data_IF_784187953557
#
_entry.id   IF_784187953557
#
_cell.length_a   1.000
_cell.length_b   1.000
_cell.length_c   1.000
_cell.angle_alpha   90.00
_cell.angle_beta   90.00
_cell.angle_gamma   90.00
#
_symmetry.space_group_name_H-M   'P 1'
#
loop_
_entity.id
_entity.type
_entity.pdbx_description
1 polymer ?
#
# COMPACT_ATOMS: atom_id res chain seq x y z
N UNK A 1 36.02 -67.27 -17.28
CA UNK A 1 34.83 -67.30 -17.49
C UNK A 1 34.00 -65.98 -16.07
N UNK A 2 34.06 -65.06 -16.72
CA UNK A 2 33.97 -63.99 -15.58
C UNK A 2 32.16 -63.86 -15.68
N UNK A 3 31.37 -64.41 -14.52
CA UNK A 3 30.37 -63.28 -14.96
C UNK A 3 30.25 -62.10 -13.66
N UNK A 4 29.80 -61.02 -14.62
CA UNK A 4 29.52 -60.03 -13.79
C UNK A 4 28.03 -59.76 -13.77
N UNK A 5 27.68 -60.22 -12.37
CA UNK A 5 26.06 -59.93 -12.25
C UNK A 5 26.00 -57.81 -11.95
N UNK A 6 25.11 -57.84 -13.10
CA UNK A 6 24.35 -56.78 -12.90
C UNK A 6 23.21 -56.58 -11.55
N UNK A 7 23.55 -55.67 -10.54
CA UNK A 7 23.11 -55.66 -9.51
C UNK A 7 22.09 -54.46 -10.25
N UNK A 8 20.95 -54.93 -10.97
CA UNK A 8 19.41 -54.09 -11.53
C UNK A 8 18.75 -54.84 -10.58
N UNK A 9 18.82 -54.59 -9.45
CA UNK A 9 17.14 -55.27 -9.34
C UNK A 9 15.69 -54.18 -8.96
N UNK A 10 15.00 -55.21 -9.38
CA UNK A 10 13.61 -53.84 -9.46
C UNK A 10 13.46 -53.52 -8.06
N UNK A 11 14.10 -53.55 -7.35
CA UNK A 11 14.12 -52.67 -5.80
C UNK A 11 14.72 -51.20 -5.63
N UNK A 12 15.42 -51.21 -6.35
CA UNK A 12 16.92 -49.49 -6.38
C UNK A 12 15.44 -48.96 -7.29
N UNK A 13 15.49 -49.32 -8.33
CA UNK A 13 13.85 -48.35 -9.23
C UNK A 13 12.52 -47.74 -8.20
N UNK A 14 12.36 -49.27 -7.50
CA UNK A 14 11.06 -48.61 -6.66
C UNK A 14 11.71 -47.33 -5.17
N UNK A 15 12.69 -47.99 -5.03
CA UNK A 15 13.18 -47.07 -3.63
C UNK A 15 13.34 -45.87 -4.25
N UNK A 16 13.93 -45.34 -5.62
CA UNK A 16 14.02 -43.64 -6.26
C UNK A 16 12.87 -43.78 -5.93
N UNK A 17 11.77 -44.34 -7.27
CA UNK A 17 10.35 -43.54 -6.84
C UNK A 17 9.55 -43.21 -5.65
N UNK A 18 9.80 -44.15 -5.07
CA UNK A 18 9.32 -43.87 -3.31
C UNK A 18 9.69 -42.40 -2.67
N UNK A 19 11.28 -42.03 -2.81
CA UNK A 19 12.15 -41.03 -2.61
C UNK A 19 11.37 -40.07 -3.56
N UNK A 20 11.85 -40.33 -4.73
CA UNK A 20 11.11 -38.69 -5.62
C UNK A 20 9.45 -38.53 -4.93
N UNK A 21 9.23 -39.39 -4.68
CA UNK A 21 6.96 -39.13 -4.79
C UNK A 21 7.08 -38.86 -3.05
N UNK A 22 8.34 -38.87 -2.56
CA UNK A 22 8.11 -38.65 -1.36
C UNK A 22 8.74 -36.79 -1.23
N UNK A 23 9.87 -36.35 -1.92
CA UNK A 23 9.91 -35.04 -1.99
C UNK A 23 8.70 -34.10 -2.93
N UNK A 24 7.85 -34.77 -3.78
CA UNK A 24 6.94 -33.81 -4.19
C UNK A 24 5.49 -33.63 -3.38
N UNK A 25 5.50 -34.40 -2.27
CA UNK A 25 4.79 -34.03 -0.94
C UNK A 25 4.90 -33.09 -0.05
N UNK A 26 5.57 -32.17 0.31
CA UNK A 26 6.32 -31.22 0.63
C UNK A 26 6.43 -29.95 0.63
N UNK A 27 5.74 -29.74 -0.56
CA UNK A 27 5.62 -28.57 -1.30
C UNK A 27 4.36 -27.84 -0.81
N UNK A 28 3.55 -28.02 0.06
CA UNK A 28 2.13 -27.11 1.06
C UNK A 28 2.38 -25.74 1.11
N UNK A 29 1.96 -24.80 0.49
CA UNK A 29 2.09 -23.31 1.33
C UNK A 29 1.13 -23.69 1.94
N UNK A 30 1.34 -23.54 3.59
CA UNK A 30 0.40 -23.47 5.13
C UNK A 30 -0.63 -22.73 4.92
N UNK A 31 -2.32 -23.03 4.63
CA UNK A 31 -2.93 -21.71 4.33
C UNK A 31 -3.31 -20.83 5.47
N UNK A 32 -2.57 -21.30 6.97
CA UNK A 32 -2.70 -20.34 8.15
C UNK A 32 -1.58 -19.16 7.92
N UNK A 33 -0.80 -18.90 6.56
CA UNK A 33 0.11 -17.72 6.01
C UNK A 33 -1.00 -16.77 5.41
N UNK A 34 -2.03 -17.18 4.67
CA UNK A 34 -2.46 -16.49 3.60
C UNK A 34 -4.06 -16.01 5.04
N UNK A 35 -4.18 -16.04 5.63
CA UNK A 35 -5.25 -15.19 7.02
C UNK A 35 -5.12 -14.37 6.99
N UNK A 36 -6.05 -13.31 7.02
CA UNK A 36 -5.59 -11.71 7.44
C UNK A 36 -5.90 -12.19 9.53
N UNK A 37 -5.56 -11.00 10.30
CA UNK A 37 -6.18 -11.16 11.71
C UNK A 37 -6.63 -12.51 12.19
N UNK A 38 -5.72 -13.66 12.09
CA UNK A 38 -5.88 -14.68 12.02
C UNK A 38 -6.37 -14.87 14.12
N UNK A 39 -5.49 -14.36 15.47
CA UNK A 39 -5.64 -14.56 16.47
C UNK A 39 -6.44 -13.16 16.99
N UNK A 40 -7.59 -12.97 16.15
CA UNK A 40 -9.14 -12.19 16.60
C UNK A 40 -9.06 -13.41 17.06
N UNK A 41 -9.96 -13.05 18.67
CA UNK A 41 -10.61 -14.13 19.15
C UNK A 41 -12.11 -14.14 18.89
N UNK A 42 -12.48 -15.41 18.21
CA UNK A 42 -13.86 -15.92 18.21
C UNK A 42 -14.62 -16.15 18.67
N UNK A 43 -14.33 -16.40 19.87
CA UNK A 43 -15.46 -16.81 21.36
C UNK A 43 -15.84 -15.61 22.11
N UNK A 44 -15.66 -14.36 21.71
CA UNK A 44 -16.21 -13.13 22.46
C UNK A 44 -16.98 -12.57 20.75
N UNK A 45 -18.05 -12.04 21.41
CA UNK A 45 -18.88 -11.73 20.10
C UNK A 45 -18.57 -10.02 20.19
N UNK A 46 -17.72 -9.47 20.78
CA UNK A 46 -17.48 -8.02 20.23
C UNK A 46 -15.92 -7.89 20.82
N UNK A 47 -14.93 -7.68 20.24
CA UNK A 47 -13.19 -7.18 20.69
C UNK A 47 -13.20 -5.91 20.38
N UNK A 48 -12.77 -5.15 21.41
CA UNK A 48 -12.46 -3.49 21.03
C UNK A 48 -10.95 -3.74 21.29
N UNK A 49 -10.62 -2.64 20.65
CA UNK A 49 -9.04 -2.32 20.28
C UNK A 49 -9.18 -0.79 19.76
N UNK A 50 -8.41 0.03 20.57
CA UNK A 50 -8.27 1.67 21.06
C UNK A 50 -7.70 2.01 19.44
N UNK A 51 -8.13 2.58 18.53
CA UNK A 51 -7.32 3.64 17.50
C UNK A 51 -6.19 4.43 18.02
N UNK A 52 -5.02 3.95 17.79
CA UNK A 52 -4.15 4.62 17.44
C UNK A 52 -3.76 5.74 16.30
N UNK A 53 -4.56 6.75 16.24
CA UNK A 53 -4.75 7.35 14.70
C UNK A 53 -3.85 8.51 15.21
N UNK A 54 -2.79 8.84 14.14
CA UNK A 54 -1.52 9.57 14.36
C UNK A 54 -2.13 11.22 13.91
N UNK A 55 -2.19 12.21 14.99
CA UNK A 55 -2.62 13.44 14.09
C UNK A 55 -2.25 13.70 12.67
N UNK A 56 -2.56 14.31 11.71
CA UNK A 56 -2.00 14.64 10.27
C UNK A 56 -1.72 16.38 10.49
N UNK A 57 0.08 16.69 10.17
CA UNK A 57 -0.03 18.46 10.79
C UNK A 57 0.40 18.60 9.13
N UNK A 58 -0.68 18.96 8.79
CA UNK A 58 -0.09 19.88 7.05
C UNK A 58 1.24 20.39 6.82
N UNK A 59 1.77 19.92 5.68
CA UNK A 59 3.04 19.75 5.54
C UNK A 59 3.00 20.91 4.30
N UNK A 60 4.09 21.46 4.00
CA UNK A 60 4.88 22.42 2.76
C UNK A 60 4.46 21.52 1.34
N UNK A 61 3.86 22.05 0.52
CA UNK A 61 3.55 21.24 -0.91
C UNK A 61 1.95 20.27 -0.42
N UNK A 62 1.47 20.46 0.60
CA UNK A 62 0.17 19.86 0.96
C UNK A 62 -0.58 20.62 -0.12
N UNK A 63 -1.72 20.36 -0.85
CA UNK A 63 -2.62 20.64 -1.80
C UNK A 63 -4.10 20.62 -1.21
N UNK A 64 -4.56 21.88 -0.76
CA UNK A 64 -6.21 21.91 0.14
C UNK A 64 -6.94 22.13 -0.98
N UNK A 65 -8.29 21.42 -0.58
CA UNK A 65 -9.15 22.72 -1.54
C UNK A 65 -10.17 23.03 -0.28
N UNK A 66 -10.24 24.38 -0.99
CA UNK A 66 -10.85 25.28 0.15
C UNK A 66 -12.05 25.84 -0.22
N UNK A 67 -13.42 25.95 0.75
CA UNK A 67 -14.42 27.01 0.10
C UNK A 67 -15.09 27.63 1.29
N UNK A 68 -15.72 28.52 0.94
CA UNK A 68 -15.88 29.28 1.74
C UNK A 68 -17.37 30.33 1.38
N UNK A 69 -18.06 29.60 2.48
CA UNK A 69 -19.50 30.36 2.03
C UNK A 69 -20.26 31.33 3.63
N UNK A 70 -20.68 32.42 2.71
CA UNK A 70 -21.25 33.37 3.58
C UNK A 70 -22.61 33.70 2.78
N UNK A 71 -23.31 34.31 3.81
CA UNK A 71 -24.99 34.99 3.28
C UNK A 71 -24.73 36.08 2.24
N UNK A 72 -23.52 36.45 2.21
CA UNK A 72 -23.25 37.66 0.85
C UNK A 72 -22.63 36.98 0.17
N UNK A 73 -23.30 36.27 -1.25
CA UNK A 73 -23.22 35.48 -1.87
C UNK A 73 -21.76 36.07 -3.23
N UNK A 74 -21.86 37.53 -3.66
CA UNK A 74 -20.85 38.50 -4.42
C UNK A 74 -19.57 38.12 -3.73
N UNK A 75 -19.05 38.22 -2.08
CA UNK A 75 -18.34 38.31 -2.00
C UNK A 75 -17.79 36.88 -1.78
N UNK A 76 -18.22 36.14 -1.53
CA UNK A 76 -18.45 34.66 -1.40
C UNK A 76 -17.35 34.15 -2.64
N UNK A 77 -18.44 34.84 -4.10
CA UNK A 77 -17.78 34.07 -5.29
C UNK A 77 -16.45 35.01 -5.69
N UNK A 78 -16.11 36.15 -5.27
CA UNK A 78 -14.80 36.55 -5.41
C UNK A 78 -13.76 35.96 -4.65
N UNK A 79 -13.99 35.72 -3.62
CA UNK A 79 -12.86 34.57 -2.84
C UNK A 79 -12.81 33.60 -3.32
N UNK A 80 -13.87 32.70 -3.53
CA UNK A 80 -13.60 31.44 -4.17
C UNK A 80 -13.24 31.75 -5.48
N UNK A 81 -12.94 32.67 -6.41
CA UNK A 81 -12.76 32.70 -7.91
C UNK A 81 -12.95 31.04 -8.38
N UNK A 82 -14.20 31.23 -8.47
CA UNK A 82 -14.74 29.89 -9.14
C UNK A 82 -14.57 30.49 -10.95
N UNK A 83 -13.21 30.33 -11.47
CA UNK A 83 -12.65 30.85 -12.80
C UNK A 83 -13.78 29.75 -13.85
N UNK A 84 -14.92 30.92 -14.16
CA UNK A 84 -16.33 30.52 -15.35
C UNK A 84 -16.82 29.63 -15.04
N UNK A 85 -18.07 30.06 -15.01
CA UNK A 85 -19.30 28.84 -15.20
C UNK A 85 -19.04 27.98 -16.03
N UNK A 86 -18.75 27.75 -16.91
CA UNK A 86 -18.31 26.64 -18.13
C UNK A 86 -17.66 25.81 -17.79
N UNK A 87 -16.93 25.24 -16.26
CA UNK A 87 -16.27 24.28 -16.10
C UNK A 87 -17.15 23.33 -15.00
N UNK A 88 -18.22 22.67 -14.90
CA UNK A 88 -18.52 22.18 -14.00
C UNK A 88 -17.95 20.64 -13.94
N UNK A 89 -17.72 20.42 -15.71
CA UNK A 89 -17.70 18.86 -15.77
C UNK A 89 -16.06 18.45 -15.52
N UNK A 90 -15.21 19.46 -14.81
CA UNK A 90 -13.18 19.53 -14.69
C UNK A 90 -13.49 19.49 -13.28
N UNK A 91 -14.39 18.82 -12.63
CA UNK A 91 -14.10 18.43 -11.25
C UNK A 91 -13.27 16.75 -11.09
N UNK A 92 -13.54 16.17 -12.26
CA UNK A 92 -13.46 14.68 -12.46
C UNK A 92 -12.01 14.16 -11.94
N UNK A 93 -10.95 14.93 -12.10
CA UNK A 93 -9.78 14.46 -12.02
C UNK A 93 -8.64 14.72 -11.34
N UNK A 94 -7.55 14.30 -11.18
CA UNK A 94 -6.82 15.25 -10.12
C UNK A 94 -6.10 16.33 -10.98
N UNK A 95 -5.78 16.01 -12.01
CA UNK A 95 -5.38 17.25 -12.61
C UNK A 95 -6.07 18.86 -12.06
N UNK A 96 -7.45 18.73 -12.63
CA UNK A 96 -8.35 19.98 -11.67
C UNK A 96 -8.39 19.87 -10.32
N UNK A 97 -8.35 19.10 -9.49
CA UNK A 97 -8.03 19.06 -8.55
C UNK A 97 -7.02 20.18 -7.39
N UNK A 98 -5.32 19.62 -8.73
CA UNK A 98 -4.44 20.29 -8.54
C UNK A 98 -4.96 21.90 -8.75
N UNK A 99 -4.99 22.09 -10.49
CA UNK A 99 -5.29 22.97 -10.34
C UNK A 99 -6.37 24.32 -9.26
N UNK A 100 -7.13 24.02 -9.18
CA UNK A 100 -8.61 24.54 -8.28
C UNK A 100 -7.93 24.46 -6.80
N UNK A 101 -6.69 24.01 -6.34
CA UNK A 101 -6.69 23.41 -4.64
C UNK A 101 -5.19 24.50 -4.55
N UNK A 102 -5.38 25.04 -3.11
CA UNK A 102 -4.75 25.61 -2.41
C UNK A 102 -2.83 24.84 -2.17
N UNK A 103 -2.26 25.33 -2.76
CA UNK A 103 -0.24 25.06 -2.50
C UNK A 103 -0.16 25.51 -1.37
N UNK A 104 0.44 24.59 -0.13
CA UNK A 104 1.19 25.19 0.76
C UNK A 104 2.39 25.20 0.31
N UNK A 105 2.63 26.78 0.38
CA UNK A 105 4.25 27.27 -0.32
C UNK A 105 5.18 26.47 0.80
N UNK A 106 6.46 26.31 0.21
CA UNK A 106 7.78 25.93 1.31
C UNK A 106 7.65 27.12 2.54
N UNK A 107 7.34 28.16 2.35
CA UNK A 107 7.43 29.12 3.92
C UNK A 107 6.29 28.72 4.57
N UNK A 108 5.20 27.99 4.59
CA UNK A 108 4.22 27.03 5.05
C UNK A 108 2.86 28.06 4.95
N UNK A 109 2.55 29.03 3.96
CA UNK A 109 1.66 29.46 3.77
C UNK A 109 0.82 29.23 2.49
N UNK A 110 -0.45 29.75 2.63
CA UNK A 110 -1.53 29.59 1.48
C UNK A 110 -1.87 31.09 1.15
N UNK A 111 -2.38 31.16 0.08
CA UNK A 111 -2.56 32.60 -0.38
C UNK A 111 -3.97 32.42 -1.32
N UNK A 112 -4.58 33.00 -0.59
CA UNK A 112 -6.24 33.12 -0.42
C UNK A 112 -6.53 34.24 -1.32
N UNK A 113 -7.45 34.44 -2.51
CA UNK A 113 -7.94 35.92 -3.02
C UNK A 113 -8.31 36.63 -1.82
N UNK A 114 -8.45 38.23 -1.79
CA UNK A 114 -8.81 39.18 -0.55
C UNK A 114 -8.41 38.51 0.62
N UNK A 115 -8.23 37.56 0.99
CA UNK A 115 -7.76 37.08 2.64
C UNK A 115 -6.30 37.52 2.76
N UNK A 116 -5.52 36.85 1.23
CA UNK A 116 -3.97 37.02 1.59
C UNK A 116 -3.45 36.13 1.95
N UNK A 117 -1.98 36.23 2.35
CA UNK A 117 -1.62 34.91 3.17
C UNK A 117 -1.93 34.55 4.75
N UNK A 118 -2.24 33.03 4.67
CA UNK A 118 -2.47 32.13 5.82
C UNK A 118 -1.70 30.98 5.94
N UNK A 119 -0.94 31.34 7.16
CA UNK A 119 0.44 30.39 7.91
C UNK A 119 -0.85 28.96 8.62
N UNK A 120 -0.33 27.73 7.26
CA UNK A 120 -1.09 26.26 7.68
C UNK A 120 -0.14 25.55 8.05
N UNK A 121 1.10 25.33 7.53
CA UNK A 121 1.92 24.56 8.08
C UNK A 121 2.59 24.38 9.47
N UNK A 122 2.13 23.28 9.99
CA UNK A 122 2.49 22.83 11.24
C UNK A 122 0.60 22.47 11.91
N UNK A 123 -0.40 22.92 11.58
CA UNK A 123 -1.34 23.03 12.21
C UNK A 123 -2.47 21.59 11.29
N UNK A 124 -3.53 21.23 12.73
CA UNK A 124 -4.11 20.05 12.32
C UNK A 124 -4.92 20.91 11.24
N UNK A 125 -6.50 19.75 10.63
CA UNK A 125 -6.86 20.73 9.49
C UNK A 125 -7.95 21.31 10.38
N UNK A 126 -8.60 20.96 11.59
CA UNK A 126 -9.38 22.05 12.60
C UNK A 126 -8.57 23.45 12.88
N UNK A 127 -7.14 23.32 13.19
CA UNK A 127 -6.60 25.01 13.18
C UNK A 127 -6.83 25.54 12.08
N UNK A 128 -6.41 25.10 11.11
CA UNK A 128 -6.43 25.44 9.42
C UNK A 128 -7.83 26.21 9.26
N UNK A 129 -8.97 25.40 9.68
CA UNK A 129 -10.36 25.71 9.24
C UNK A 129 -10.48 27.31 10.58
N UNK A 130 -9.61 27.23 11.50
CA UNK A 130 -10.58 28.52 12.14
C UNK A 130 -8.71 29.24 11.84
N UNK A 131 -7.69 29.34 11.50
CA UNK A 131 -6.99 30.62 10.94
C UNK A 131 -7.61 30.64 10.12
N UNK A 132 -8.51 30.23 8.71
CA UNK A 132 -8.87 31.02 7.18
C UNK A 132 -10.76 31.06 8.10
N UNK A 133 -10.94 30.86 9.05
CA UNK A 133 -12.34 31.37 9.38
C UNK A 133 -12.21 32.93 9.54
N UNK A 134 -10.69 32.50 11.06
CA UNK A 134 -10.66 34.18 11.49
C UNK A 134 -10.44 35.34 10.60
N UNK A 135 -9.51 34.78 9.36
CA UNK A 135 -9.30 35.62 8.55
C UNK A 135 -10.55 36.13 7.70
N UNK A 136 -11.37 35.19 7.34
CA UNK A 136 -12.48 34.91 6.50
C UNK A 136 -13.46 36.34 7.43
N UNK A 137 -13.64 35.85 8.64
CA UNK A 137 -14.39 37.49 9.40
C UNK A 137 -14.53 38.20 9.40
N UNK A 138 -12.70 38.94 8.83
CA UNK A 138 -13.02 40.55 8.56
C UNK A 138 -13.61 40.84 7.44
N UNK A 139 -13.71 40.25 6.34
CA UNK A 139 -14.74 40.70 5.01
C UNK A 139 -16.28 40.02 5.46
N UNK A 140 -16.20 38.81 5.86
CA UNK A 140 -17.78 38.04 5.73
C UNK A 140 -18.14 38.09 7.30
N UNK A 141 -19.23 38.40 7.39
CA UNK A 141 -20.26 37.97 8.86
C UNK A 141 -20.55 36.20 8.21
N UNK A 142 -20.45 35.39 9.26
CA UNK A 142 -21.13 34.56 9.19
C UNK A 142 -20.27 33.02 8.06
N UNK A 143 -19.06 33.59 8.13
CA UNK A 143 -18.51 32.43 7.38
C UNK A 143 -18.12 31.01 7.69
N UNK A 144 -18.73 30.38 6.56
CA UNK A 144 -18.75 28.68 7.15
C UNK A 144 -17.49 28.62 5.71
N UNK A 145 -15.95 27.44 6.75
CA UNK A 145 -15.09 27.57 5.78
C UNK A 145 -15.21 26.05 5.62
N UNK A 146 -14.78 25.38 4.66
CA UNK A 146 -14.67 23.89 4.06
C UNK A 146 -12.86 24.12 4.09
N UNK A 147 -12.35 22.71 4.32
CA UNK A 147 -11.01 22.66 4.15
C UNK A 147 -10.79 20.87 3.70
N UNK A 148 -10.42 20.40 2.76
CA UNK A 148 -10.07 19.35 2.01
C UNK A 148 -8.52 19.14 2.10
N UNK A 149 -8.13 17.71 2.33
CA UNK A 149 -7.04 17.56 1.75
C UNK A 149 -6.87 17.10 0.38
N UNK A 150 -6.25 17.21 -0.55
CA UNK A 150 -6.43 16.65 -1.72
C UNK A 150 -5.16 15.85 -2.32
N UNK A 151 -4.04 16.34 -1.31
CA UNK A 151 -2.58 15.54 -1.83
C UNK A 151 -2.95 14.27 -1.27
N UNK A 152 -3.59 13.95 0.03
CA UNK A 152 -3.85 12.39 0.36
C UNK A 152 -3.37 11.23 -1.02
N UNK A 153 -2.39 11.19 -0.71
CA UNK A 153 -1.90 9.37 -1.47
C UNK A 153 -0.93 9.14 -0.88
N UNK A 154 -1.17 7.65 -1.33
CA UNK A 154 0.18 6.65 -0.36
C UNK A 154 0.13 5.92 -2.18
N UNK A 155 1.53 5.66 -1.50
CA UNK A 155 2.28 4.45 -2.68
C UNK A 155 2.08 2.66 -2.00
N UNK A 156 1.72 2.25 -3.27
CA UNK A 156 1.25 0.55 -2.27
C UNK A 156 2.56 -0.45 -3.57
N UNK A 157 3.77 -1.05 -2.75
CA UNK A 157 4.44 -1.45 -4.04
C UNK A 157 5.39 -2.92 -3.33
N UNK A 158 5.11 -3.41 -4.38
CA UNK A 158 5.92 -5.48 -4.27
C UNK A 158 5.08 -5.90 -4.81
N UNK A 159 4.50 -7.18 -3.45
CA UNK A 159 3.76 -8.34 -4.05
C UNK A 159 2.24 -7.77 -3.73
N UNK A 160 1.58 -6.87 -4.58
CA UNK A 160 0.42 -6.80 -4.87
C UNK A 160 -0.10 -7.02 -6.48
N UNK A 161 -1.00 -7.26 -6.11
CA UNK A 161 -1.92 -7.58 -7.66
C UNK A 161 -1.64 -6.25 -8.36
N UNK A 162 -2.03 -4.64 -8.15
CA UNK A 162 -1.71 -3.29 -8.64
C UNK A 162 -0.71 -2.95 -7.68
N UNK A 163 0.56 -2.90 -7.85
CA UNK A 163 1.39 -1.71 -7.52
C UNK A 163 0.85 -0.51 -7.77
N UNK A 164 0.85 0.56 -7.53
CA UNK A 164 0.67 2.08 -7.82
C UNK A 164 0.69 3.33 -6.99
N UNK A 165 0.27 4.55 -6.78
CA UNK A 165 0.27 5.05 -6.14
C UNK A 165 -1.40 5.48 -6.04
N UNK A 166 -2.10 5.58 -4.65
CA UNK A 166 -3.67 5.76 -4.84
C UNK A 166 -4.03 6.93 -4.21
N UNK A 167 -4.81 7.63 -4.81
CA UNK A 167 -5.39 8.91 -4.24
C UNK A 167 -6.25 8.62 -2.91
N UNK A 168 -6.54 8.67 -1.55
CA UNK A 168 -7.45 8.83 -0.57
C UNK A 168 -8.28 10.03 -0.64
N UNK A 169 -9.76 10.21 -0.81
CA UNK A 169 -10.53 11.37 -0.38
C UNK A 169 -11.14 11.33 1.15
N UNK A 170 -10.93 10.22 1.55
CA UNK A 170 -11.10 9.96 3.04
C UNK A 170 -10.49 10.72 3.93
N UNK A 171 -10.96 11.04 5.17
CA UNK A 171 -9.95 11.75 6.14
C UNK A 171 -8.69 10.60 7.12
N UNK A 172 -8.91 9.62 6.59
CA UNK A 172 -8.50 8.69 7.58
C UNK A 172 -8.17 7.24 6.12
N UNK A 173 -7.27 6.37 6.86
CA UNK A 173 -7.15 5.28 5.39
C UNK A 173 -5.92 3.94 6.11
N UNK A 174 -6.11 3.01 6.60
CA UNK A 174 -6.00 2.12 7.07
C UNK A 174 -4.57 1.29 6.61
N UNK A 175 -3.85 0.53 6.68
CA UNK A 175 -2.80 -0.42 5.14
C UNK A 175 -4.04 -1.33 5.10
N UNK A 176 -4.94 -1.86 5.50
CA UNK A 176 -5.68 -3.06 5.25
C UNK A 176 -6.30 -2.33 3.58
N UNK A 177 -7.28 -1.35 3.95
CA UNK A 177 -7.98 -0.45 2.84
C UNK A 177 -6.96 -0.42 1.51
N UNK A 178 -5.33 0.05 1.87
CA UNK A 178 -4.37 0.70 0.96
C UNK A 178 -4.26 -0.75 -0.23
N UNK A 179 -4.39 -1.73 0.78
CA UNK A 179 -3.78 -2.79 0.24
C UNK A 179 -4.57 -3.26 -0.71
N UNK A 180 -6.18 -3.22 0.01
CA UNK A 180 -7.38 -3.75 -1.12
C UNK A 180 -7.62 -2.45 -2.08
N UNK A 181 -7.06 -1.63 -2.52
CA UNK A 181 -7.09 -0.73 -3.40
C UNK A 181 -5.98 -1.17 -4.49
N UNK A 182 -5.05 -1.99 -4.24
CA UNK A 182 -4.07 -2.10 -4.77
C UNK A 182 -4.41 -3.82 -4.91
N UNK A 183 -5.86 -4.00 -4.96
CA UNK A 183 -6.35 -5.61 -5.23
C UNK A 183 -5.77 -6.80 -4.84
N UNK A 184 -5.56 -6.55 -3.46
CA UNK A 184 -4.76 -7.50 -2.35
C UNK A 184 -3.16 -7.94 -2.89
N UNK A 185 -2.99 -8.61 -2.01
CA UNK A 185 -1.61 -9.31 -1.54
C UNK A 185 -1.72 -10.45 -2.58
N UNK A 186 -0.40 -10.43 -3.24
CA UNK A 186 -0.58 -11.93 -4.01
C UNK A 186 -0.06 -13.04 -3.62
N UNK A 187 -0.54 -14.19 -3.96
CA UNK A 187 -0.01 -15.42 -3.68
C UNK A 187 1.81 -15.69 -2.93
N UNK A 188 2.36 -14.60 -3.81
CA UNK A 188 3.84 -14.19 -3.57
C UNK A 188 3.94 -13.59 -2.27
N UNK A 189 3.29 -13.02 -2.02
CA UNK A 189 3.11 -11.77 -1.03
C UNK A 189 2.98 -12.02 0.55
N UNK A 190 4.64 -12.00 1.44
CA UNK A 190 4.29 -11.92 2.97
C UNK A 190 3.61 -11.13 3.86
N UNK A 191 2.46 -11.42 4.00
CA UNK A 191 1.51 -10.94 4.79
C UNK A 191 2.35 -10.55 6.28
N UNK A 192 3.64 -11.32 6.78
CA UNK A 192 3.84 -11.03 8.06
C UNK A 192 5.26 -9.93 7.79
N UNK A 193 5.34 -9.52 7.13
CA UNK A 193 6.46 -8.84 6.68
C UNK A 193 5.69 -7.77 5.58
N UNK A 194 5.01 -6.71 5.95
CA UNK A 194 4.84 -5.45 4.98
C UNK A 194 5.58 -4.85 5.88
N UNK A 195 6.14 -3.30 5.04
CA UNK A 195 6.57 -2.53 5.71
C UNK A 195 6.16 -1.19 5.44
N UNK A 196 5.37 -0.05 5.93
CA UNK A 196 4.78 0.89 5.77
C UNK A 196 6.15 2.18 6.02
N UNK A 197 7.08 2.67 5.51
CA UNK A 197 7.60 4.29 5.20
C UNK A 197 7.27 5.52 5.09
N UNK A 198 7.10 6.27 6.29
CA UNK A 198 6.58 7.52 6.39
C UNK A 198 7.28 8.59 6.42
N UNK A 199 7.22 9.52 5.27
CA UNK A 199 8.56 10.62 5.06
C UNK A 199 8.24 11.34 6.31
N UNK A 200 8.77 11.86 6.65
CA UNK A 200 8.84 13.43 7.75
C UNK A 200 10.40 14.17 7.12
N UNK A 201 9.78 15.21 7.75
CA UNK A 201 10.96 16.31 7.81
C UNK A 201 12.17 16.37 7.66
N UNK A 202 12.91 15.13 8.76
CA UNK A 202 13.99 14.92 9.40
C UNK A 202 14.12 13.36 9.02
N UNK A 203 13.62 12.71 8.47
CA UNK A 203 14.12 11.30 7.93
C UNK A 203 12.77 10.62 7.50
N UNK A 204 13.29 8.82 7.51
CA UNK A 204 11.99 8.40 7.28
C UNK A 204 11.88 7.23 8.35
N UNK A 205 10.37 7.56 9.12
CA UNK A 205 10.17 6.19 9.73
C UNK A 205 9.70 5.21 9.25
N UNK A 206 9.96 3.84 9.84
CA UNK A 206 9.62 2.33 9.19
C UNK A 206 8.88 1.70 10.47
N UNK A 207 7.19 1.38 9.74
CA UNK A 207 6.97 0.53 10.50
C UNK A 207 7.09 -0.71 10.02
N UNK A 208 7.08 -1.75 10.92
CA UNK A 208 7.01 -3.55 10.71
C UNK A 208 5.60 -4.12 10.95
N UNK A 209 5.03 -4.18 9.45
CA UNK A 209 3.36 -4.63 10.21
C UNK A 209 3.28 -6.38 9.96
N UNK A 210 2.50 -7.47 11.06
CA UNK A 210 2.22 -8.88 10.90
C UNK A 210 0.59 -8.38 10.49
N UNK A 211 0.36 -8.48 9.28
CA UNK A 211 -0.95 -8.91 8.68
C UNK A 211 -2.40 -9.41 9.69
N UNK A 212 -1.40 -11.32 9.59
CA UNK A 212 -1.58 -11.86 10.12
C UNK A 212 -1.74 -12.24 11.55
N UNK A 213 -1.60 -11.04 12.58
CA UNK A 213 -1.61 -10.88 13.48
C UNK A 213 -2.93 -9.74 14.22
N UNK A 214 -3.89 -9.87 14.95
CA UNK A 214 -4.39 -8.49 15.37
C UNK A 214 -4.29 -7.48 16.07
N UNK A 215 -2.58 -7.69 16.46
CA UNK A 215 -1.47 -6.67 16.94
C UNK A 215 -1.23 -5.57 16.27
N UNK A 216 -1.83 -5.26 14.76
CA UNK A 216 -1.58 -4.33 13.44
C UNK A 216 -2.78 -3.11 13.95
N UNK A 217 -3.65 -3.93 14.35
CA UNK A 217 -4.85 -3.01 14.98
C UNK A 217 -4.72 -1.64 15.94
N UNK A 218 -3.50 -1.78 16.86
CA UNK A 218 -2.78 -0.70 17.66
C UNK A 218 -1.19 -0.58 17.38
N UNK A 219 -1.03 -0.81 16.32
CA UNK A 219 0.29 -0.41 15.77
C UNK A 219 0.33 1.49 14.97
N UNK A 220 1.24 2.05 15.19
CA UNK A 220 1.23 3.31 14.57
C UNK A 220 1.36 3.72 13.35
N UNK A 221 1.27 2.11 12.61
CA UNK A 221 1.85 1.95 11.35
C UNK A 221 0.14 1.51 10.34
N UNK A 222 -0.39 1.12 11.50
CA UNK A 222 -2.06 0.85 10.88
C UNK A 222 -2.50 1.73 10.47
N UNK A 223 -2.37 3.00 10.88
CA UNK A 223 -3.24 3.88 10.10
C UNK A 223 -2.30 4.85 9.22
N UNK A 224 -2.18 4.93 7.91
CA UNK A 224 -1.17 5.56 6.92
C UNK A 224 -1.58 7.11 6.82
N UNK A 225 -0.43 7.65 6.74
CA UNK A 225 -0.50 9.11 6.50
C UNK A 225 -0.30 9.48 5.06
N UNK A 226 -0.59 10.61 4.02
CA UNK A 226 -0.41 11.38 3.24
C UNK A 226 1.34 11.13 2.84
N UNK A 227 1.47 10.56 1.79
CA UNK A 227 3.13 10.13 1.61
C UNK A 227 3.62 8.87 1.69
N UNK A 228 2.76 8.32 2.80
CA UNK A 228 3.28 6.60 3.43
C UNK A 228 3.75 5.64 2.18
N UNK A 229 4.58 5.19 2.33
CA UNK A 229 4.82 3.88 1.16
C UNK A 229 4.52 2.56 1.63
N UNK A 230 3.43 1.62 0.74
CA UNK A 230 3.25 0.64 1.57
C UNK A 230 4.24 -0.37 1.23
N UNK A 231 5.03 -1.28 1.30
CA UNK A 231 5.81 -2.35 0.70
C UNK A 231 5.56 -3.63 1.16
N UNK A 232 4.87 -4.95 0.40
CA UNK A 232 4.43 -6.11 0.50
C UNK A 232 6.11 -6.38 -0.01
N UNK A 233 6.98 -7.25 1.16
CA UNK A 233 8.11 -7.99 0.78
C UNK A 233 7.31 -9.15 -0.17
N UNK A 234 8.49 -9.80 -1.07
CA UNK A 234 8.07 -11.05 -1.60
C UNK A 234 8.58 -12.41 -0.55
N UNK A 235 7.86 -13.52 -0.93
CA UNK A 235 8.19 -14.71 -0.02
C UNK A 235 9.05 -15.58 -0.29
N UNK A 236 9.65 -16.34 0.21
CA UNK A 236 11.82 -16.88 -0.24
C UNK A 236 10.91 -17.86 -1.36
N UNK A 237 10.04 -18.28 -1.29
CA UNK A 237 9.19 -19.14 -2.31
C UNK A 237 9.62 -18.84 -3.62
N UNK A 238 9.35 -17.43 -3.85
CA UNK A 238 9.22 -16.96 -4.78
C UNK A 238 10.74 -16.89 -5.85
N UNK A 239 11.69 -16.78 -5.36
CA UNK A 239 12.85 -16.53 -5.61
C UNK A 239 13.25 -18.24 -6.45
N UNK A 240 12.98 -19.08 -5.18
CA UNK A 240 13.03 -20.89 -5.94
C UNK A 240 12.54 -21.10 -7.29
N UNK A 241 10.94 -20.80 -7.64
CA UNK A 241 10.13 -20.71 -8.20
C UNK A 241 10.07 -20.12 -9.87
N UNK A 242 11.42 -18.82 -9.66
CA UNK A 242 11.44 -18.12 -10.92
C UNK A 242 13.03 -18.85 -11.00
N UNK A 243 13.28 -19.99 -10.46
CA UNK A 243 14.51 -20.87 -10.69
C UNK A 243 14.28 -21.99 -11.31
N UNK A 244 12.98 -22.44 -11.02
CA UNK A 244 12.73 -23.31 -11.45
C UNK A 244 12.90 -23.85 -12.99
N UNK A 245 12.80 -22.97 -13.86
CA UNK A 245 12.78 -23.66 -15.30
C UNK A 245 14.44 -24.10 -15.80
N UNK A 246 15.00 -23.13 -15.14
CA UNK A 246 16.28 -23.37 -15.21
C UNK A 246 16.99 -25.01 -14.52
N UNK A 247 16.19 -25.02 -13.41
CA UNK A 247 16.35 -26.16 -13.06
C UNK A 247 16.17 -27.91 -13.38
N UNK A 248 14.55 -27.26 -14.03
CA UNK A 248 14.66 -28.50 -14.99
C UNK A 248 14.72 -28.43 -16.26
N UNK A 249 15.51 -27.42 -17.22
CA UNK A 249 16.56 -27.48 -18.17
C UNK A 249 17.92 -28.75 -17.93
N UNK A 250 18.43 -28.44 -16.50
CA UNK A 250 19.31 -28.72 -16.09
C UNK A 250 19.31 -30.91 -15.93
N UNK A 251 18.36 -30.66 -15.31
CA UNK A 251 17.36 -31.88 -15.39
C UNK A 251 17.29 -32.64 -16.34
N UNK A 252 16.63 -32.06 -17.85
CA UNK A 252 16.06 -32.53 -18.94
C UNK A 252 17.43 -32.84 -19.03
N UNK A 253 18.81 -31.80 -19.41
CA UNK A 253 20.13 -32.44 -19.47
C UNK A 253 20.89 -33.56 -19.50
N UNK A 254 21.07 -33.85 -18.21
CA UNK A 254 21.31 -35.12 -17.62
C UNK A 254 20.25 -36.23 -17.56
N UNK A 255 19.14 -36.18 -18.20
CA UNK A 255 18.31 -37.73 -18.49
C UNK A 255 18.48 -37.60 -19.93
N UNK A 256 18.87 -36.98 -20.35
CA UNK A 256 18.57 -36.93 -21.99
C UNK A 256 20.58 -37.59 -21.91
N UNK A 257 21.30 -37.21 -21.43
CA UNK A 257 22.77 -37.51 -21.42
C UNK A 257 22.78 -39.11 -20.88
N UNK A 258 22.06 -39.74 -19.90
CA UNK A 258 21.94 -41.03 -19.62
C UNK A 258 21.40 -41.45 -20.75
N UNK A 259 20.68 -41.42 -21.09
CA UNK A 259 19.51 -41.72 -22.43
C UNK A 259 20.18 -42.25 -23.26
N UNK A 260 21.09 -41.26 -23.68
CA UNK A 260 21.91 -41.52 -25.46
C UNK A 260 23.24 -42.48 -24.58
N UNK A 261 24.09 -42.10 -23.16
CA UNK A 261 25.04 -43.46 -23.05
C UNK A 261 24.22 -44.78 -22.80
N UNK A 262 22.95 -44.86 -22.34
CA UNK A 262 22.65 -46.07 -22.16
C UNK A 262 21.91 -46.83 -23.70
N UNK A 263 21.97 -46.03 -25.02
CA UNK A 263 21.41 -46.56 -26.05
C UNK A 263 22.86 -46.98 -26.79
N UNK A 264 23.94 -45.99 -26.69
CA UNK A 264 25.16 -46.59 -26.58
C UNK A 264 25.89 -47.89 -26.12
N UNK A 265 25.66 -47.81 -25.32
CA UNK A 265 25.95 -49.34 -24.25
C UNK A 265 25.47 -50.27 -24.86
N UNK A 266 23.66 -50.40 -25.27
CA UNK A 266 23.20 -51.34 -25.25
C UNK A 266 23.44 -52.02 -27.17
N UNK A 267 24.11 -51.35 -27.73
CA UNK A 267 24.21 -51.16 -29.84
C UNK A 267 25.56 -51.58 -29.53
#
# INVERSE_FOLDING_TARGET
MNYRKTVNGPGISLLLIIALAAFAVTSCTSHRQLVYLKNVDSTSAENFYPKNRPEYLIQTRDILYIKIYSLNEEMSNLINQTIGSYQQNLFQNETSLFINGYTVSDSGYIEIPILGRIRIAGKNMDEAIAAIRERAGKYLKDATVIVKLISFKVSVVGEVNRPGSYTNYNNQLTVLEAISMAGDITDYGNRKQVLVLRPTTSGTNTFRLDLTSKDILTSDGFFLLPNDIVYVEPIKSKSFRINIPTLTLALTTVTTLILVLNYIDNY
#
